data_IF_402660451964
#
_entry.id   IF_402660451964
#
_cell.length_a   1.000
_cell.length_b   1.000
_cell.length_c   1.000
_cell.angle_alpha   90.00
_cell.angle_beta   90.00
_cell.angle_gamma   90.00
#
_symmetry.space_group_name_H-M   'P 1'
#
loop_
_entity.id
_entity.type
_entity.pdbx_description
1 polymer ?
#
# COMPACT_ATOMS: atom_id res chain seq x y z
N UNK A 1 -39.26 -49.92 -5.64
CA UNK A 1 -39.11 -48.75 -6.31
C UNK A 1 -38.21 -47.88 -5.95
N UNK A 2 -36.88 -48.18 -6.87
CA UNK A 2 -35.69 -48.20 -6.29
C UNK A 2 -35.29 -46.90 -7.19
N UNK A 3 -35.14 -45.38 -6.84
CA UNK A 3 -34.97 -43.86 -7.40
C UNK A 3 -33.34 -44.03 -7.91
N UNK A 4 -32.31 -44.03 -8.61
CA UNK A 4 -31.33 -43.90 -8.96
C UNK A 4 -30.29 -42.94 -7.83
N UNK A 5 -29.83 -42.99 -6.56
CA UNK A 5 -29.09 -41.69 -6.27
C UNK A 5 -28.38 -41.22 -7.27
N UNK A 6 -28.44 -40.33 -7.95
CA UNK A 6 -27.37 -39.56 -9.02
C UNK A 6 -26.77 -38.88 -7.57
N UNK A 7 -24.93 -39.46 -7.45
CA UNK A 7 -24.10 -39.04 -7.33
C UNK A 7 -24.05 -37.50 -7.92
N UNK A 8 -23.88 -36.22 -7.42
CA UNK A 8 -23.52 -34.74 -7.56
C UNK A 8 -22.21 -35.09 -8.15
N UNK A 9 -21.89 -34.83 -9.55
CA UNK A 9 -20.29 -35.09 -10.19
C UNK A 9 -20.43 -33.78 -9.76
N UNK A 10 -18.85 -33.42 -8.82
CA UNK A 10 -18.43 -32.10 -8.51
C UNK A 10 -17.67 -31.81 -9.88
N UNK A 11 -17.86 -30.98 -10.52
CA UNK A 11 -16.73 -30.28 -11.20
C UNK A 11 -15.89 -30.06 -10.94
N UNK A 12 -14.48 -30.51 -11.28
CA UNK A 12 -13.07 -30.37 -10.79
C UNK A 12 -12.65 -29.05 -11.40
N UNK A 13 -13.59 -28.36 -12.42
CA UNK A 13 -13.84 -26.89 -12.94
C UNK A 13 -13.83 -26.17 -11.26
N UNK A 14 -15.21 -26.17 -10.87
CA UNK A 14 -15.87 -25.66 -9.61
C UNK A 14 -15.07 -25.76 -8.44
N UNK A 15 -14.53 -26.97 -8.55
CA UNK A 15 -13.43 -26.87 -7.55
C UNK A 15 -12.23 -25.89 -7.73
N UNK A 16 -11.40 -26.02 -8.73
CA UNK A 16 -10.16 -25.22 -9.18
C UNK A 16 -10.73 -24.08 -9.14
N UNK A 17 -12.18 -22.99 -9.74
CA UNK A 17 -12.44 -21.96 -9.54
C UNK A 17 -12.68 -21.33 -7.85
N UNK A 18 -12.87 -22.40 -6.89
CA UNK A 18 -13.44 -22.17 -5.70
C UNK A 18 -11.96 -22.00 -4.95
N UNK A 19 -10.57 -22.90 -4.94
CA UNK A 19 -9.52 -22.08 -4.82
C UNK A 19 -8.55 -21.27 -5.83
N UNK A 20 -8.53 -21.46 -6.49
CA UNK A 20 -7.75 -19.96 -7.54
C UNK A 20 -8.17 -18.99 -7.63
N UNK A 21 -9.36 -18.73 -7.08
CA UNK A 21 -10.21 -17.39 -7.29
C UNK A 21 -9.77 -16.76 -5.73
N UNK A 22 -10.21 -17.25 -4.75
CA UNK A 22 -9.36 -16.50 -3.78
C UNK A 22 -7.79 -16.35 -3.48
N UNK A 23 -7.47 -17.51 -4.01
CA UNK A 23 -6.12 -17.38 -3.51
C UNK A 23 -5.37 -16.04 -4.46
N UNK A 24 -5.91 -15.84 -6.18
CA UNK A 24 -5.71 -14.53 -6.97
C UNK A 24 -6.15 -13.39 -5.77
N UNK A 25 -7.38 -13.52 -5.13
CA UNK A 25 -8.13 -12.08 -4.75
C UNK A 25 -6.56 -11.80 -3.53
N UNK A 26 -6.21 -12.90 -2.46
CA UNK A 26 -5.79 -12.77 -1.29
C UNK A 26 -3.72 -12.32 -2.04
N UNK A 27 -3.48 -12.67 -2.92
CA UNK A 27 -2.34 -12.41 -3.53
C UNK A 27 -2.07 -11.10 -4.52
N UNK A 28 -3.23 -10.59 -4.41
CA UNK A 28 -3.59 -8.94 -4.72
C UNK A 28 -3.59 -8.08 -4.08
N UNK A 29 -4.59 -8.50 -2.72
CA UNK A 29 -4.55 -8.02 -1.42
C UNK A 29 -3.32 -7.44 -0.81
N UNK A 30 -2.00 -8.50 -1.01
CA UNK A 30 -1.10 -8.61 -0.20
C UNK A 30 -0.03 -8.11 -1.18
N UNK A 31 0.00 -7.67 -2.54
CA UNK A 31 0.62 -7.08 -3.32
C UNK A 31 0.16 -5.75 -2.78
N UNK A 32 -0.84 -5.09 -3.13
CA UNK A 32 -1.41 -3.82 -2.68
C UNK A 32 -0.81 -3.13 -1.28
N UNK A 33 -0.89 -4.53 -0.52
CA UNK A 33 -0.33 -3.87 0.81
C UNK A 33 1.24 -3.77 1.05
N UNK A 34 2.07 -4.71 0.04
CA UNK A 34 2.92 -4.45 0.51
C UNK A 34 3.98 -3.36 -0.57
N UNK A 35 3.17 -3.44 -1.75
CA UNK A 35 3.21 -1.86 -2.17
C UNK A 35 3.02 -0.48 -1.73
N UNK A 36 2.38 -0.24 -0.46
CA UNK A 36 1.86 1.01 -0.20
C UNK A 36 2.74 1.60 0.79
N UNK A 37 2.77 3.22 0.76
CA UNK A 37 3.40 4.33 1.15
C UNK A 37 3.38 3.96 2.78
N UNK A 38 2.45 2.81 2.96
CA UNK A 38 2.15 3.29 4.50
C UNK A 38 3.71 2.46 5.34
N UNK A 39 3.58 1.20 4.45
CA UNK A 39 4.75 0.30 4.98
C UNK A 39 5.87 0.73 4.33
N UNK A 40 6.09 1.83 3.48
CA UNK A 40 7.82 2.35 3.19
C UNK A 40 8.46 2.69 4.48
N UNK A 41 9.62 3.07 4.61
CA UNK A 41 10.92 2.95 5.13
C UNK A 41 11.67 4.39 5.18
N UNK A 42 12.26 4.86 5.98
CA UNK A 42 13.57 5.58 5.55
C UNK A 42 14.29 4.93 4.78
N UNK A 43 14.39 5.74 3.55
CA UNK A 43 15.74 4.80 2.19
C UNK A 43 15.12 4.19 1.40
N UNK A 44 13.83 4.06 1.14
CA UNK A 44 12.45 3.43 0.25
C UNK A 44 12.01 4.64 -0.60
N UNK A 45 12.18 4.88 -2.01
CA UNK A 45 11.28 5.11 -2.79
C UNK A 45 10.28 4.74 -3.16
N UNK A 46 9.48 5.81 -3.24
CA UNK A 46 7.72 6.04 -3.79
C UNK A 46 7.86 6.87 -5.27
N UNK A 47 6.62 6.61 -5.94
CA UNK A 47 6.22 7.39 -7.30
C UNK A 47 4.59 7.73 -6.75
N UNK A 48 4.40 8.62 -7.55
CA UNK A 48 3.22 9.84 -7.22
C UNK A 48 2.23 8.38 -8.05
N UNK A 49 1.03 8.87 -7.21
CA UNK A 49 -0.53 8.36 -7.68
C UNK A 49 -0.68 8.58 -9.32
N UNK A 50 -1.65 7.43 -10.29
CA UNK A 50 -1.95 8.32 -11.09
C UNK A 50 -2.59 9.52 -11.71
N UNK A 51 -3.54 9.37 -10.38
CA UNK A 51 -4.37 10.63 -10.21
C UNK A 51 -3.96 11.69 -8.86
N UNK A 52 -4.41 12.49 -9.19
CA UNK A 52 -3.70 13.42 -8.05
C UNK A 52 -4.59 12.99 -6.77
N UNK A 53 -5.47 12.13 -6.56
CA UNK A 53 -6.40 11.34 -5.55
C UNK A 53 -5.85 9.96 -4.99
N UNK A 54 -4.94 9.40 -6.10
CA UNK A 54 -4.30 8.06 -6.07
C UNK A 54 -3.01 7.85 -4.70
N UNK A 55 -3.26 7.03 -4.26
CA UNK A 55 -2.13 6.51 -3.33
C UNK A 55 -0.77 6.74 -3.85
N UNK A 56 0.12 6.90 -3.11
CA UNK A 56 1.33 6.92 -3.20
C UNK A 56 2.26 4.99 -3.53
N UNK A 57 2.57 5.39 -4.15
CA UNK A 57 2.90 3.50 -3.85
C UNK A 57 4.42 3.07 -3.92
N UNK A 58 4.91 2.05 -2.88
CA UNK A 58 6.52 2.15 -2.47
C UNK A 58 6.82 0.99 -4.14
N UNK A 59 8.15 1.72 -4.78
CA UNK A 59 8.76 1.25 -6.03
C UNK A 59 10.11 1.03 -5.37
N UNK A 60 11.27 0.66 -6.50
CA UNK A 60 11.98 0.62 -6.26
C UNK A 60 12.96 1.77 -6.87
N UNK A 61 14.02 1.86 -6.05
CA UNK A 61 14.62 3.26 -5.89
C UNK A 61 15.12 3.47 -7.21
N UNK A 62 15.30 4.05 -8.54
CA UNK A 62 15.71 4.26 -9.75
C UNK A 62 14.94 4.96 -10.89
N UNK A 63 14.69 4.18 -11.93
CA UNK A 63 13.95 4.54 -13.06
C UNK A 63 12.36 4.69 -12.95
N UNK A 64 11.67 6.38 -12.77
CA UNK A 64 9.59 6.26 -12.30
C UNK A 64 10.39 6.05 -10.40
N UNK A 65 11.18 6.34 -9.90
CA UNK A 65 10.76 6.89 -8.62
C UNK A 65 10.74 8.37 -9.18
N UNK A 66 10.04 9.02 -7.66
CA UNK A 66 9.75 10.56 -8.09
C UNK A 66 9.97 10.90 -6.17
N UNK A 67 9.94 10.28 -5.45
CA UNK A 67 10.35 10.38 -4.23
C UNK A 67 11.33 9.59 -3.04
N UNK A 68 11.75 10.14 -1.95
CA UNK A 68 12.60 9.19 -1.21
C UNK A 68 12.02 9.30 0.01
N UNK A 69 11.88 8.59 0.89
CA UNK A 69 11.62 8.80 2.00
C UNK A 69 12.45 8.95 3.32
N UNK A 70 12.74 10.23 3.66
CA UNK A 70 13.89 10.80 4.79
C UNK A 70 13.47 10.72 6.05
N UNK A 71 12.06 10.85 6.07
CA UNK A 71 11.34 10.61 7.33
C UNK A 71 10.36 9.92 7.68
N UNK A 72 10.41 9.04 8.50
CA UNK A 72 8.67 8.43 9.17
C UNK A 72 8.09 8.44 10.72
N UNK A 73 7.18 9.08 10.84
CA UNK A 73 6.49 9.66 12.07
C UNK A 73 5.87 8.46 12.22
N UNK A 74 5.73 7.46 13.32
CA UNK A 74 4.73 6.37 13.12
C UNK A 74 3.41 7.18 14.58
N UNK A 75 2.05 6.18 14.11
CA UNK A 75 1.19 6.77 15.26
C UNK A 75 0.50 8.03 15.07
N UNK A 76 0.81 8.59 14.87
CA UNK A 76 0.19 9.98 14.69
C UNK A 76 -1.73 10.05 14.12
N UNK A 77 -1.80 10.64 14.60
CA UNK A 77 -3.44 10.81 14.17
C UNK A 77 -3.58 12.32 13.11
N UNK A 78 -4.38 12.17 12.45
CA UNK A 78 -4.87 12.78 11.11
C UNK A 78 -4.72 14.65 11.42
N UNK A 79 -5.04 14.73 12.62
CA UNK A 79 -5.14 16.28 13.73
C UNK A 79 -3.61 16.60 14.29
N UNK A 80 -3.30 15.76 14.43
CA UNK A 80 -1.43 16.23 15.12
C UNK A 80 -0.22 16.20 13.89
N UNK A 81 -0.73 16.44 12.91
CA UNK A 81 -0.50 17.40 11.57
C UNK A 81 -0.04 18.68 12.01
N UNK A 82 -1.17 19.39 12.94
CA UNK A 82 -0.66 20.56 13.87
C UNK A 82 0.45 21.49 14.80
N UNK A 83 1.11 19.64 15.01
CA UNK A 83 3.06 20.33 14.98
C UNK A 83 3.64 21.06 13.88
N UNK A 84 4.09 22.06 14.18
CA UNK A 84 4.22 23.28 13.51
C UNK A 84 4.66 22.94 11.81
N UNK A 85 6.07 22.38 12.09
CA UNK A 85 6.75 21.30 11.02
C UNK A 85 7.11 20.04 11.19
N UNK A 86 6.29 18.88 11.93
CA UNK A 86 7.15 17.50 11.79
C UNK A 86 8.34 17.16 11.31
N UNK A 87 8.13 17.57 9.89
CA UNK A 87 9.87 17.27 9.02
C UNK A 87 10.68 18.00 9.38
N UNK A 88 10.87 18.95 10.08
CA UNK A 88 11.53 20.11 10.14
C UNK A 88 13.00 19.25 10.39
N UNK A 89 13.24 18.52 11.25
CA UNK A 89 14.63 17.61 11.63
C UNK A 89 15.02 17.09 10.30
N UNK A 90 14.02 17.19 8.96
CA UNK A 90 14.84 16.47 7.83
C UNK A 90 14.66 17.79 6.60
N UNK A 91 16.32 18.15 6.49
CA UNK A 91 15.95 19.56 5.83
C UNK A 91 15.37 19.55 4.59
N UNK A 92 15.90 18.65 3.94
CA UNK A 92 15.39 18.02 2.38
C UNK A 92 14.09 17.87 1.79
N UNK A 93 13.17 17.93 3.05
CA UNK A 93 12.14 17.45 2.89
C UNK A 93 11.52 18.60 1.56
N UNK A 94 10.61 18.18 0.58
CA UNK A 94 10.05 18.89 0.12
C UNK A 94 8.61 18.52 0.40
N UNK A 95 7.92 17.43 0.32
CA UNK A 95 6.26 16.69 0.17
C UNK A 95 6.33 16.25 1.97
N UNK A 96 5.29 16.35 2.29
CA UNK A 96 4.61 15.46 3.59
C UNK A 96 3.14 14.68 2.85
N UNK A 97 3.31 13.45 3.04
CA UNK A 97 2.46 12.45 2.67
C UNK A 97 2.15 11.78 4.15
N UNK A 98 0.82 11.47 4.25
CA UNK A 98 -0.28 11.05 5.39
C UNK A 98 -0.31 9.96 4.91
N UNK A 99 -0.22 8.81 5.68
CA UNK A 99 -1.25 7.33 5.13
C UNK A 99 -1.51 7.07 6.27
N UNK A 100 -3.48 6.47 6.75
CA UNK A 100 -3.17 5.46 7.63
C UNK A 100 -5.27 5.93 7.62
N UNK A 101 -5.65 5.47 8.84
CA UNK A 101 -7.19 6.43 8.64
C UNK A 101 -7.32 7.25 9.93
N UNK A 102 -8.49 7.59 10.73
CA UNK A 102 -8.86 9.06 11.45
C UNK A 102 -7.83 8.72 12.67
N UNK A 103 -7.70 7.72 13.05
CA UNK A 103 -7.57 7.33 14.16
C UNK A 103 -6.30 6.83 14.26
N UNK A 104 -5.14 6.33 13.34
CA UNK A 104 -4.20 6.26 13.43
C UNK A 104 -3.33 6.22 12.09
N UNK A 105 -2.12 6.89 12.00
CA UNK A 105 -1.40 6.76 10.43
C UNK A 105 0.51 7.23 11.13
N UNK A 106 0.88 7.23 9.73
CA UNK A 106 1.96 7.43 9.67
C UNK A 106 2.24 8.96 8.60
N UNK A 107 3.51 9.72 9.54
CA UNK A 107 3.54 10.95 8.30
C UNK A 107 4.59 10.14 7.56
N UNK A 108 4.69 10.11 6.48
CA UNK A 108 6.41 10.50 5.74
C UNK A 108 6.71 11.78 5.16
N UNK A 109 8.06 12.36 5.47
CA UNK A 109 8.93 13.78 5.19
C UNK A 109 9.30 12.66 4.07
N UNK A 110 9.53 13.24 2.84
CA UNK A 110 9.84 12.99 1.15
C UNK A 110 10.74 13.93 0.85
N UNK A 111 11.96 13.78 0.27
CA UNK A 111 12.57 14.64 -1.16
C UNK A 111 12.18 14.11 -2.62
N UNK A 112 12.60 15.01 -3.34
CA UNK A 112 12.30 14.61 -4.32
C UNK A 112 13.64 13.54 -5.05
N UNK A 113 13.61 12.46 -5.55
CA UNK A 113 14.24 11.80 -5.95
C UNK A 113 14.57 11.93 -7.57
N UNK A 114 16.06 12.13 -7.32
CA UNK A 114 16.62 12.26 -8.96
C UNK A 114 17.88 10.82 -8.81
N UNK A 115 17.62 10.12 -9.74
CA UNK A 115 18.77 8.94 -10.24
C UNK A 115 19.72 9.42 -10.35
#
# INVERSE_FOLDING_TARGET
MDTPQDAPRRSPLKLIVAIVVPLLAIGVGVYFYVTSAGTAKVGDCLRDGATADAPMSKVECGEGADYRVVGRLEGRKKDDSGESRPCERFPTTAVTYWEGDESSGNLLCLEPYHP
#
